data_IF_838650637648
#
_entry.id   IF_838650637648
#
_cell.length_a   1.000
_cell.length_b   1.000
_cell.length_c   1.000
_cell.angle_alpha   90.00
_cell.angle_beta   90.00
_cell.angle_gamma   90.00
#
_symmetry.space_group_name_H-M   'P 1'
#
loop_
_entity.id
_entity.type
_entity.pdbx_description
1 polymer ?
#
# COMPACT_ATOMS: atom_id res chain seq x y z
N UNK A 1 58.04 51.27 -59.89
CA UNK A 1 58.74 50.35 -59.26
C UNK A 1 57.05 50.64 -58.29
N UNK A 2 56.51 49.24 -58.27
CA UNK A 2 55.83 48.90 -56.62
C UNK A 2 54.60 48.70 -57.56
N UNK A 3 54.50 47.27 -57.97
CA UNK A 3 53.85 46.53 -58.34
C UNK A 3 52.27 46.39 -57.57
N UNK A 4 50.69 46.45 -58.20
CA UNK A 4 49.49 46.70 -57.19
C UNK A 4 48.93 45.10 -58.10
N UNK A 5 48.79 44.22 -56.82
CA UNK A 5 47.69 43.13 -57.63
C UNK A 5 46.60 43.15 -57.67
N UNK A 6 45.89 42.76 -58.19
CA UNK A 6 44.69 42.71 -58.87
C UNK A 6 43.88 41.45 -57.69
N UNK A 7 42.92 41.50 -56.93
CA UNK A 7 42.84 40.78 -56.43
C UNK A 7 40.90 40.29 -56.89
N UNK A 8 40.75 39.14 -57.41
CA UNK A 8 40.02 38.80 -58.63
C UNK A 8 38.56 38.18 -57.21
N UNK A 9 37.52 39.06 -57.48
CA UNK A 9 36.20 38.79 -56.76
C UNK A 9 35.86 37.49 -57.32
N UNK A 10 35.70 36.14 -57.01
CA UNK A 10 35.28 35.00 -56.90
C UNK A 10 33.69 35.38 -56.30
N UNK A 11 32.60 35.53 -56.96
CA UNK A 11 31.10 35.51 -56.49
C UNK A 11 31.09 33.71 -55.98
N UNK A 12 30.80 33.86 -54.64
CA UNK A 12 30.52 32.21 -53.99
C UNK A 12 29.07 32.47 -53.95
N UNK A 13 27.93 31.56 -54.88
CA UNK A 13 26.69 31.58 -55.07
C UNK A 13 26.19 30.60 -53.70
N UNK A 14 25.61 31.41 -52.77
CA UNK A 14 25.29 30.57 -51.95
C UNK A 14 23.68 29.61 -51.85
N UNK A 15 23.99 28.57 -51.65
CA UNK A 15 22.90 27.64 -51.90
C UNK A 15 22.73 27.75 -50.73
N UNK A 16 21.17 28.02 -50.15
CA UNK A 16 20.35 28.57 -49.12
C UNK A 16 19.65 26.86 -49.37
N UNK A 17 20.61 25.39 -48.32
CA UNK A 17 19.35 24.74 -47.95
C UNK A 17 18.90 24.96 -47.35
N UNK A 18 17.48 24.97 -47.83
CA UNK A 18 16.29 24.97 -46.49
C UNK A 18 16.30 23.29 -45.99
N UNK A 19 16.88 23.35 -45.31
CA UNK A 19 16.41 21.79 -44.10
C UNK A 19 15.06 22.08 -43.89
N UNK A 20 13.95 21.15 -44.91
CA UNK A 20 13.10 21.08 -43.96
C UNK A 20 13.04 20.14 -42.39
N UNK A 21 13.10 20.79 -41.50
CA UNK A 21 13.08 19.91 -40.12
C UNK A 21 11.86 19.42 -40.54
N UNK A 22 11.22 18.18 -40.58
CA UNK A 22 10.33 17.10 -40.34
C UNK A 22 10.38 17.14 -38.80
N UNK A 23 9.17 18.11 -38.19
CA UNK A 23 8.79 17.72 -37.11
C UNK A 23 8.56 16.16 -37.05
N UNK A 24 8.59 15.05 -37.07
CA UNK A 24 8.34 13.83 -36.98
C UNK A 24 7.05 13.87 -35.71
N UNK A 25 5.89 13.67 -36.15
CA UNK A 25 5.02 13.43 -35.15
C UNK A 25 5.26 12.94 -33.99
N UNK A 26 5.56 13.81 -33.00
CA UNK A 26 6.18 13.42 -31.64
C UNK A 26 4.43 12.60 -30.94
N UNK A 27 4.26 11.79 -31.52
CA UNK A 27 2.86 10.95 -30.87
C UNK A 27 3.54 11.25 -29.68
N UNK A 28 2.25 11.49 -29.01
CA UNK A 28 2.79 11.70 -26.99
C UNK A 28 2.64 10.54 -26.70
N UNK A 29 3.61 9.89 -26.05
CA UNK A 29 3.59 8.66 -25.46
C UNK A 29 2.86 8.33 -24.79
N UNK A 30 1.64 7.38 -24.85
CA UNK A 30 0.80 7.24 -24.26
C UNK A 30 1.18 7.02 -22.60
N UNK A 31 -0.22 7.41 -22.20
CA UNK A 31 0.34 8.19 -20.71
C UNK A 31 -0.04 6.47 -19.97
N UNK A 32 0.87 5.88 -19.29
CA UNK A 32 0.41 4.19 -18.77
C UNK A 32 -1.10 4.94 -17.52
N UNK A 33 -1.40 3.60 -17.39
CA UNK A 33 -2.09 3.13 -16.49
C UNK A 33 -1.46 3.09 -14.98
N UNK A 34 -1.53 3.30 -14.03
CA UNK A 34 -0.83 3.50 -12.81
C UNK A 34 -1.80 2.55 -11.82
N UNK A 35 -1.77 1.89 -11.32
CA UNK A 35 -2.15 0.67 -10.06
C UNK A 35 -0.83 0.23 -9.31
N UNK A 36 -1.48 1.18 -8.14
CA UNK A 36 -0.76 1.03 -6.80
C UNK A 36 -1.75 -0.10 -5.79
N UNK A 37 -1.01 -1.58 -5.40
CA UNK A 37 -1.17 -2.12 -4.53
C UNK A 37 -0.61 -1.87 -2.85
N UNK A 38 -1.02 -1.41 -1.61
CA UNK A 38 -0.61 -1.35 -0.69
C UNK A 38 -0.91 -2.79 0.27
N UNK A 39 -0.48 -3.73 1.07
CA UNK A 39 -0.90 -4.30 1.83
C UNK A 39 -0.88 -3.88 2.83
N UNK A 40 -1.61 -3.97 4.34
CA UNK A 40 -1.37 -3.41 5.61
C UNK A 40 -0.76 -4.23 6.49
N UNK A 41 0.22 -4.51 7.48
CA UNK A 41 1.31 -4.72 8.33
C UNK A 41 1.63 -6.22 7.59
N UNK A 42 1.94 -6.25 6.28
CA UNK A 42 3.00 -7.42 5.81
C UNK A 42 4.46 -7.38 5.49
N UNK A 43 4.78 -8.43 6.64
CA UNK A 43 6.41 -8.42 6.73
C UNK A 43 7.05 -8.76 5.35
N UNK A 44 7.95 -7.85 5.47
CA UNK A 44 9.30 -8.01 4.79
C UNK A 44 9.17 -9.43 3.45
N UNK A 45 9.62 -10.40 4.07
CA UNK A 45 9.70 -11.66 3.43
C UNK A 45 7.95 -12.50 3.22
N UNK A 46 6.97 -12.06 3.40
CA UNK A 46 5.63 -12.42 3.59
C UNK A 46 5.02 -12.86 1.75
N UNK A 47 5.69 -12.98 1.03
CA UNK A 47 5.44 -13.43 -0.36
C UNK A 47 6.77 -13.84 -1.12
N UNK A 48 6.27 -14.74 -1.91
CA UNK A 48 7.13 -15.91 -2.48
C UNK A 48 8.34 -15.40 -2.76
N UNK A 49 8.33 -13.98 -3.66
CA UNK A 49 9.32 -13.72 -4.34
C UNK A 49 10.43 -13.09 -3.16
N UNK A 50 10.41 -12.60 -2.06
CA UNK A 50 11.30 -12.65 -0.67
C UNK A 50 11.43 -13.54 -0.13
N UNK A 51 10.92 -15.07 -0.20
CA UNK A 51 11.52 -16.27 0.24
C UNK A 51 10.07 -16.74 1.43
N UNK A 52 9.04 -16.47 1.06
CA UNK A 52 8.01 -17.21 1.93
C UNK A 52 7.95 -17.89 1.00
N UNK A 53 6.94 -19.40 2.00
CA UNK A 53 6.92 -20.09 2.22
C UNK A 53 5.19 -20.11 1.19
N UNK A 54 4.52 -18.97 1.63
CA UNK A 54 3.65 -18.80 1.27
C UNK A 54 2.73 -18.65 -0.38
N UNK A 55 2.54 -19.50 -0.79
CA UNK A 55 2.25 -18.85 -2.52
C UNK A 55 1.80 -17.90 -3.05
N UNK A 56 2.88 -16.97 -3.54
CA UNK A 56 2.23 -15.70 -4.38
C UNK A 56 2.48 -15.60 -5.91
N UNK A 57 1.61 -16.46 -6.46
CA UNK A 57 2.37 -16.50 -7.60
C UNK A 57 1.95 -15.08 -8.86
N UNK A 58 0.96 -14.34 -8.15
CA UNK A 58 0.85 -13.50 -9.33
C UNK A 58 1.26 -12.40 -8.71
N UNK A 59 1.64 -11.98 -7.73
CA UNK A 59 2.84 -10.76 -7.23
C UNK A 59 4.03 -11.67 -7.39
N UNK A 60 4.51 -13.07 -7.49
CA UNK A 60 5.95 -13.62 -7.90
C UNK A 60 6.04 -12.82 -9.41
N UNK A 61 4.65 -13.01 -10.45
CA UNK A 61 4.91 -12.85 -11.70
C UNK A 61 5.26 -11.11 -11.81
N UNK A 62 4.83 -10.37 -10.89
CA UNK A 62 5.24 -8.74 -10.82
C UNK A 62 6.49 -8.67 -10.55
N UNK A 63 6.75 -9.33 -9.66
CA UNK A 63 8.53 -9.72 -9.51
C UNK A 63 9.36 -9.78 -10.33
N UNK A 64 9.16 -11.00 -11.25
CA UNK A 64 9.96 -11.55 -12.01
C UNK A 64 9.95 -10.70 -13.33
N UNK A 65 8.74 -9.62 -13.76
CA UNK A 65 8.60 -9.23 -15.16
C UNK A 65 9.17 -7.67 -14.50
N UNK A 66 9.19 -7.49 -13.44
CA UNK A 66 9.19 -5.50 -12.81
C UNK A 66 10.73 -5.31 -11.81
N UNK A 67 10.96 -4.49 -11.26
CA UNK A 67 11.81 -4.63 -10.04
C UNK A 67 11.39 -5.11 -8.49
N UNK A 68 12.27 -6.21 -7.77
CA UNK A 68 12.27 -6.49 -6.38
C UNK A 68 13.36 -5.33 -6.05
N UNK A 69 12.52 -4.40 -5.26
CA UNK A 69 13.17 -3.62 -4.23
C UNK A 69 13.60 -4.09 -2.91
N UNK A 70 14.89 -3.81 -2.51
CA UNK A 70 15.55 -4.83 -1.12
C UNK A 70 15.87 -3.78 -0.45
N UNK A 71 15.80 -2.47 -0.45
CA UNK A 71 16.29 -1.47 0.24
C UNK A 71 15.00 -0.58 0.02
N UNK A 72 13.66 -0.60 0.56
CA UNK A 72 12.78 -0.03 0.57
C UNK A 72 12.16 0.42 1.83
N UNK A 73 11.72 1.82 2.33
CA UNK A 73 11.79 2.03 3.86
C UNK A 73 10.24 2.64 3.66
N UNK A 74 9.61 2.47 5.28
CA UNK A 74 8.25 3.21 5.56
C UNK A 74 8.58 3.89 6.63
N UNK A 75 7.55 5.32 6.85
CA UNK A 75 7.61 5.05 8.47
C UNK A 75 7.14 4.58 9.63
N UNK A 76 7.12 3.31 9.21
CA UNK A 76 6.81 2.08 10.78
C UNK A 76 5.24 2.17 11.27
N UNK A 77 4.79 2.91 10.58
CA UNK A 77 3.28 2.82 11.34
C UNK A 77 2.02 3.48 10.04
N UNK A 78 1.22 3.07 9.88
CA UNK A 78 -0.25 2.78 8.80
C UNK A 78 -0.24 4.29 8.57
N UNK A 79 -0.92 5.05 9.07
CA UNK A 79 -1.55 6.37 8.37
C UNK A 79 -0.46 7.16 8.51
N UNK A 80 1.04 7.49 9.06
CA UNK A 80 2.37 8.05 8.86
C UNK A 80 2.81 7.78 7.35
N UNK A 81 2.89 6.25 7.25
CA UNK A 81 3.14 5.66 5.99
C UNK A 81 2.45 5.94 4.98
N UNK A 82 0.81 6.04 4.73
CA UNK A 82 0.00 6.62 3.94
C UNK A 82 0.35 8.04 3.47
N UNK A 83 0.24 8.74 4.60
CA UNK A 83 0.69 10.30 4.37
C UNK A 83 1.82 10.54 3.54
N UNK A 84 3.29 9.82 3.52
CA UNK A 84 4.24 10.12 3.05
C UNK A 84 4.06 9.93 1.37
N UNK A 85 3.91 8.01 1.31
CA UNK A 85 2.98 7.54 -0.16
C UNK A 85 1.77 8.51 -0.72
N UNK A 86 0.75 8.99 -0.03
CA UNK A 86 -0.05 9.96 -0.51
C UNK A 86 0.31 11.44 -0.95
N UNK A 87 1.23 11.61 -0.41
CA UNK A 87 1.69 12.92 -0.61
C UNK A 87 3.19 13.36 -1.12
N UNK A 88 4.31 12.27 -1.25
CA UNK A 88 5.48 12.44 -1.39
C UNK A 88 6.21 13.45 -0.43
N UNK A 89 5.67 13.94 0.84
CA UNK A 89 5.92 14.61 1.95
C UNK A 89 6.80 13.70 3.51
N UNK A 90 7.43 14.40 3.95
CA UNK A 90 7.30 13.53 5.27
C UNK A 90 5.95 14.10 6.03
N UNK A 91 5.41 12.85 6.76
CA UNK A 91 4.24 12.44 7.50
C UNK A 91 3.66 13.96 8.41
N UNK A 92 4.68 14.29 8.88
CA UNK A 92 4.69 15.49 9.77
C UNK A 92 4.34 16.95 9.25
N UNK A 93 4.53 16.86 7.91
CA UNK A 93 4.75 18.01 6.78
C UNK A 93 3.10 17.73 6.45
N UNK A 94 2.98 16.89 6.11
CA UNK A 94 1.26 16.57 5.79
C UNK A 94 -0.07 16.21 6.63
N UNK A 95 0.74 16.65 8.31
CA UNK A 95 -0.75 16.57 9.36
C UNK A 95 -0.60 15.31 9.64
N UNK A 96 0.30 14.32 9.80
CA UNK A 96 0.13 13.05 10.41
C UNK A 96 1.29 12.54 10.79
N UNK A 97 1.95 13.11 11.93
CA UNK A 97 2.97 12.82 12.45
C UNK A 97 2.98 11.48 13.65
N UNK A 98 1.16 10.96 14.22
CA UNK A 98 0.88 10.13 14.73
C UNK A 98 -0.19 9.35 13.99
N UNK A 99 -0.83 8.19 15.00
CA UNK A 99 -2.03 7.71 14.17
C UNK A 99 -3.45 8.40 14.39
N UNK A 100 -3.81 8.46 12.82
CA UNK A 100 -4.90 9.38 12.64
C UNK A 100 -6.20 8.65 13.21
N UNK A 101 -6.07 7.54 13.68
CA UNK A 101 -7.71 7.05 14.40
C UNK A 101 -7.48 7.44 16.04
N UNK A 102 -8.14 7.90 16.10
CA UNK A 102 -8.45 9.19 17.15
C UNK A 102 -9.05 8.18 18.38
N UNK A 103 -8.44 8.17 19.32
CA UNK A 103 -8.77 7.93 20.78
C UNK A 103 -9.91 8.62 21.26
N UNK A 104 -10.65 9.77 20.70
CA UNK A 104 -11.36 11.18 20.33
C UNK A 104 -12.92 10.79 20.51
N UNK A 105 -13.21 9.50 20.96
CA UNK A 105 -14.67 9.45 21.68
C UNK A 105 -15.03 10.49 22.86
N UNK A 106 -13.94 11.10 23.71
CA UNK A 106 -14.14 12.03 24.56
C UNK A 106 -13.70 13.19 24.11
N UNK A 107 -14.36 14.19 23.29
CA UNK A 107 -14.45 14.95 22.58
C UNK A 107 -14.38 16.56 23.40
N UNK A 108 -13.96 16.25 24.50
CA UNK A 108 -13.71 18.46 24.89
C UNK A 108 -12.11 18.45 25.00
N UNK A 109 -11.06 17.76 24.56
CA UNK A 109 -9.87 17.49 24.68
C UNK A 109 -8.94 16.26 24.45
N UNK A 110 -8.85 16.52 22.66
CA UNK A 110 -7.56 15.37 22.43
C UNK A 110 -6.55 14.93 22.87
N UNK A 111 -6.25 14.04 23.75
CA UNK A 111 -4.94 14.01 24.42
C UNK A 111 -4.03 13.75 23.17
N UNK A 112 -4.03 13.91 21.98
CA UNK A 112 -2.93 13.47 20.73
C UNK A 112 -3.00 15.17 19.93
N UNK A 113 -4.00 15.64 19.97
CA UNK A 113 -4.20 16.96 19.90
C UNK A 113 -3.33 17.83 20.30
N UNK A 114 -1.94 17.97 20.17
CA UNK A 114 -0.62 19.31 20.80
C UNK A 114 -0.49 20.00 20.54
N UNK A 115 -2.09 20.60 19.70
CA UNK A 115 -1.68 21.99 19.36
C UNK A 115 -0.87 22.24 18.52
N UNK A 116 -0.35 21.19 17.49
CA UNK A 116 0.49 22.12 16.23
C UNK A 116 -0.11 20.98 14.80
N UNK A 117 0.75 22.03 14.15
CA UNK A 117 -0.25 21.37 12.82
C UNK A 117 0.39 19.83 12.40
N UNK A 118 1.52 19.43 12.28
CA UNK A 118 1.72 18.57 12.15
C UNK A 118 0.94 17.16 13.07
N UNK A 119 0.19 17.11 13.77
CA UNK A 119 -0.31 16.24 14.49
C UNK A 119 -1.97 16.25 14.81
N UNK A 120 -2.53 16.67 13.72
CA UNK A 120 -3.82 16.63 13.88
C UNK A 120 -4.93 15.50 13.09
N UNK A 121 -4.08 14.21 13.30
CA UNK A 121 -4.77 12.97 12.70
C UNK A 121 -5.33 12.88 11.69
N UNK A 122 -5.10 14.07 10.61
CA UNK A 122 -5.73 13.84 8.96
C UNK A 122 -4.86 14.99 7.99
N UNK A 123 -4.71 14.35 6.64
CA UNK A 123 -4.19 15.06 6.06
C UNK A 123 -4.83 16.50 6.15
N UNK A 124 -3.54 17.58 6.11
CA UNK A 124 -3.81 18.87 5.83
C UNK A 124 -4.18 19.41 4.93
N UNK A 125 -4.58 20.86 4.70
CA UNK A 125 -4.60 21.79 3.56
C UNK A 125 -3.39 22.05 2.60
N UNK A 126 -2.01 22.29 3.13
CA UNK A 126 -0.56 22.14 2.51
C UNK A 126 -0.04 21.31 1.86
N UNK A 127 -0.60 20.41 1.84
CA UNK A 127 -0.49 19.06 1.03
C UNK A 127 -1.50 18.45 -0.18
N UNK A 128 -0.59 18.19 -1.27
CA UNK A 128 -1.42 17.77 -1.99
C UNK A 128 -0.91 15.93 -2.26
N UNK A 129 -2.64 15.57 -2.97
CA UNK A 129 -1.96 14.32 -2.63
C UNK A 129 -1.48 13.85 -4.01
N UNK A 130 -0.92 12.14 -4.73
CA UNK A 130 -0.74 12.27 -5.83
C UNK A 130 -1.97 11.71 -6.84
N UNK A 131 -3.24 11.44 -5.85
CA UNK A 131 -4.73 11.70 -6.86
C UNK A 131 -4.98 12.65 -7.30
N UNK A 132 -4.51 14.11 -6.05
CA UNK A 132 -5.03 15.40 -6.78
C UNK A 132 -4.20 16.10 -8.04
N UNK A 133 -3.12 15.19 -8.09
CA UNK A 133 -1.90 15.62 -9.18
C UNK A 133 -2.40 15.16 -10.26
N UNK A 134 -2.93 14.07 -10.18
CA UNK A 134 -2.92 12.44 -11.28
C UNK A 134 -3.98 13.36 -12.07
N UNK A 135 -5.34 13.35 -11.48
CA UNK A 135 -6.46 14.09 -11.47
C UNK A 135 -6.44 15.52 -12.49
N UNK A 136 -5.95 16.49 -11.87
CA UNK A 136 -5.42 17.58 -12.66
C UNK A 136 -4.37 17.49 -14.24
N UNK A 137 -3.80 16.15 -14.15
CA UNK A 137 -2.91 15.52 -15.30
C UNK A 137 -4.44 15.06 -16.39
N UNK A 138 -5.03 14.67 -16.01
CA UNK A 138 -6.14 14.40 -17.05
C UNK A 138 -6.76 12.67 -16.86
N UNK A 139 -6.12 12.45 -15.39
CA UNK A 139 -6.37 11.20 -15.17
C UNK A 139 -7.49 10.73 -14.68
N UNK A 140 -7.89 9.51 -14.47
CA UNK A 140 -9.81 9.03 -14.21
C UNK A 140 -8.30 8.41 -12.58
N UNK A 141 -9.39 8.69 -11.43
CA UNK A 141 -8.61 8.74 -10.02
C UNK A 141 -9.47 7.33 -9.21
N UNK A 142 -9.40 6.28 -8.90
CA UNK A 142 -10.15 5.60 -7.86
C UNK A 142 -9.48 5.16 -7.15
N UNK A 143 -10.04 4.42 -5.62
CA UNK A 143 -9.11 4.02 -4.29
C UNK A 143 -10.10 3.27 -3.84
N UNK A 144 -10.07 1.72 -3.76
CA UNK A 144 -11.00 0.71 -2.86
C UNK A 144 -9.92 0.32 -1.81
N UNK A 145 -10.56 0.07 -0.54
CA UNK A 145 -9.42 -0.35 0.36
C UNK A 145 -9.35 0.76 1.75
N UNK A 146 -8.56 0.16 2.50
CA UNK A 146 -7.92 1.37 3.78
C UNK A 146 -7.75 2.84 3.46
N UNK A 147 -8.18 3.68 3.55
CA UNK A 147 -8.43 5.04 3.89
C UNK A 147 -6.73 5.79 4.93
N UNK A 148 -7.43 5.94 5.94
CA UNK A 148 -6.60 5.98 7.10
C UNK A 148 -6.16 6.86 6.73
N UNK A 149 -6.43 8.56 6.47
CA UNK A 149 -5.77 9.66 5.95
C UNK A 149 -6.72 10.64 6.72
N UNK A 150 -7.67 10.30 7.59
CA UNK A 150 -8.73 11.49 8.03
C UNK A 150 -10.06 10.67 7.83
N UNK A 151 -10.78 10.38 9.21
CA UNK A 151 -12.35 9.70 8.71
C UNK A 151 -13.20 10.50 9.59
N UNK A 152 -12.92 11.59 10.34
CA UNK A 152 -13.81 12.87 11.29
C UNK A 152 -14.22 13.83 10.41
N UNK A 153 -15.14 13.97 9.13
CA UNK A 153 -15.47 15.10 8.93
C UNK A 153 -15.18 14.98 7.35
N UNK A 154 -16.45 14.83 6.08
CA UNK A 154 -16.41 14.68 5.13
C UNK A 154 -15.17 14.97 4.18
N UNK A 155 -14.98 16.25 4.41
CA UNK A 155 -13.89 17.26 3.89
C UNK A 155 -12.41 16.44 4.00
N UNK A 156 -12.43 15.46 4.70
CA UNK A 156 -10.81 14.07 4.91
C UNK A 156 -10.96 13.37 3.77
N UNK A 157 -12.26 13.13 3.23
CA UNK A 157 -12.33 11.55 2.97
C UNK A 157 -11.76 11.72 1.15
N UNK A 158 -11.29 10.28 0.88
CA UNK A 158 -11.21 10.28 -0.71
C UNK A 158 -11.45 11.24 -2.02
N UNK A 159 -12.78 11.08 -1.88
CA UNK A 159 -13.29 11.98 -2.75
C UNK A 159 -13.00 13.89 -2.85
N UNK A 160 -12.29 13.80 -1.36
CA UNK A 160 -11.81 15.24 -1.61
C UNK A 160 -10.89 15.49 -1.39
N UNK A 161 -9.96 14.09 -1.44
CA UNK A 161 -8.53 14.66 -1.89
C UNK A 161 -8.14 13.96 -3.11
N UNK A 162 -8.93 14.11 -4.03
CA UNK A 162 -8.60 14.01 -5.86
C UNK A 162 -8.93 12.43 -6.06
N UNK A 163 -9.59 11.50 -5.47
CA UNK A 163 -10.53 10.43 -5.96
C UNK A 163 -11.81 10.59 -6.42
N UNK A 164 -12.35 9.98 -7.74
CA UNK A 164 -13.55 10.29 -8.65
C UNK A 164 -14.39 9.21 -7.81
N UNK A 165 -13.80 8.40 -7.31
CA UNK A 165 -14.82 6.70 -6.71
C UNK A 165 -13.88 6.16 -5.77
N UNK A 166 -14.31 5.84 -4.94
CA UNK A 166 -14.05 5.05 -3.48
C UNK A 166 -15.05 4.06 -2.99
N UNK A 167 -14.64 2.90 -2.68
CA UNK A 167 -15.33 1.85 -2.09
C UNK A 167 -14.47 1.19 -1.27
N UNK A 168 -14.34 1.42 0.29
CA UNK A 168 -13.44 1.11 1.67
C UNK A 168 -13.87 1.43 2.82
N UNK A 169 -12.95 1.22 3.77
CA UNK A 169 -13.39 1.91 5.46
C UNK A 169 -12.19 3.16 5.64
N UNK A 170 -12.57 4.40 6.19
CA UNK A 170 -11.89 5.35 6.30
C UNK A 170 -11.07 5.37 7.46
N UNK A 171 -11.34 4.11 8.16
CA UNK A 171 -10.68 3.64 9.32
C UNK A 171 -9.13 2.77 9.20
N UNK A 172 -8.45 2.66 10.38
CA UNK A 172 -7.28 2.25 10.02
C UNK A 172 -7.74 0.51 10.36
N UNK A 173 -8.58 0.18 10.73
CA UNK A 173 -8.88 -1.44 10.82
C UNK A 173 -10.45 -1.63 10.66
N UNK A 174 -10.52 -2.92 10.30
CA UNK A 174 -12.02 -3.17 10.40
C UNK A 174 -12.12 -5.00 10.42
N UNK A 175 -13.45 -5.42 10.65
CA UNK A 175 -13.49 -6.76 10.22
C UNK A 175 -13.51 -7.60 9.00
N UNK A 176 -13.03 -8.43 8.61
CA UNK A 176 -12.85 -8.85 7.33
C UNK A 176 -14.03 -8.96 7.00
N UNK A 177 -14.62 -9.81 7.42
CA UNK A 177 -15.83 -10.56 7.24
C UNK A 177 -17.24 -9.58 7.28
N UNK A 178 -16.96 -8.89 8.38
CA UNK A 178 -18.07 -7.84 8.50
C UNK A 178 -17.73 -6.47 9.34
N UNK A 179 -17.74 -5.65 8.44
CA UNK A 179 -17.06 -3.99 8.65
C UNK A 179 -18.15 -3.64 8.91
N UNK A 180 -18.65 -2.82 10.31
CA UNK A 180 -19.63 -2.09 10.70
C UNK A 180 -19.27 -0.67 11.98
N UNK A 181 -20.47 -0.15 11.97
CA UNK A 181 -19.93 1.13 12.78
C UNK A 181 -18.89 1.94 12.07
N UNK A 182 -18.71 2.79 13.00
CA UNK A 182 -17.41 3.75 12.73
C UNK A 182 -16.18 2.67 11.80
N UNK A 183 -16.00 1.87 11.96
CA UNK A 183 -15.06 1.04 11.06
C UNK A 183 -15.59 0.16 9.76
N UNK A 184 -17.01 0.71 9.77
CA UNK A 184 -17.88 0.27 8.22
C UNK A 184 -17.36 0.53 7.20
N UNK A 185 -18.01 0.26 6.04
CA UNK A 185 -17.71 0.24 4.37
C UNK A 185 -18.39 2.06 4.00
N UNK A 186 -17.91 2.53 3.37
CA UNK A 186 -17.94 3.78 2.55
C UNK A 186 -18.08 3.14 1.08
N UNK A 187 -18.86 4.02 -0.09
CA UNK A 187 -19.13 4.44 -1.09
C UNK A 187 -19.23 5.55 -1.32
N UNK A 188 -18.31 5.99 -2.25
CA UNK A 188 -17.82 7.12 -2.58
C UNK A 188 -17.35 8.15 -1.22
N UNK A 189 -19.13 9.00 -1.02
CA UNK A 189 -19.40 9.99 0.13
C UNK A 189 -20.67 9.12 0.93
N UNK A 190 -21.10 8.22 1.13
CA UNK A 190 -22.11 7.24 1.67
C UNK A 190 -21.64 5.96 2.58
N UNK A 191 -22.00 6.09 3.76
CA UNK A 191 -21.56 5.00 4.36
C UNK A 191 -22.82 3.99 4.45
N UNK A 192 -22.17 2.98 3.84
CA UNK A 192 -22.97 1.58 3.71
C UNK A 192 -23.17 1.13 5.15
N UNK A 193 -24.65 0.59 5.02
CA UNK A 193 -24.70 -0.72 5.98
C UNK A 193 -23.80 -1.77 6.61
N UNK A 194 -23.85 -2.62 7.37
CA UNK A 194 -22.93 -3.77 7.31
C UNK A 194 -23.24 -4.89 6.07
N UNK A 195 -21.83 -5.48 5.70
CA UNK A 195 -22.49 -6.39 4.78
C UNK A 195 -23.08 -7.78 5.18
N UNK A 196 -23.78 -8.27 4.05
CA UNK A 196 -24.58 -9.80 4.78
C UNK A 196 -23.36 -10.66 3.90
N UNK A 197 -23.46 -11.80 4.91
CA UNK A 197 -22.70 -13.00 4.57
C UNK A 197 -23.09 -13.86 3.71
N UNK A 198 -22.09 -14.56 2.77
CA UNK A 198 -20.48 -14.46 3.04
C UNK A 198 -20.40 -13.36 2.26
N UNK A 199 -19.24 -12.40 3.16
CA UNK A 199 -18.19 -11.40 2.90
C UNK A 199 -17.20 -11.25 3.11
N UNK A 200 -16.19 -11.02 2.34
CA UNK A 200 -14.69 -10.70 2.26
C UNK A 200 -13.84 -9.51 2.31
N UNK A 201 -13.57 -8.74 2.53
CA UNK A 201 -13.03 -6.87 2.65
C UNK A 201 -12.11 -7.55 0.95
N UNK A 202 -11.22 -8.28 1.29
CA UNK A 202 -9.94 -7.90 0.16
C UNK A 202 -10.92 -8.64 -1.17
N UNK A 203 -11.92 -9.21 -1.53
CA UNK A 203 -12.57 -9.61 -2.37
C UNK A 203 -13.29 -8.64 -3.01
N UNK A 204 -14.00 -8.27 -1.97
CA UNK A 204 -14.80 -6.90 -1.82
C UNK A 204 -14.25 -5.53 -2.81
N UNK A 205 -12.71 -5.51 -2.26
CA UNK A 205 -12.06 -4.52 -2.85
C UNK A 205 -11.38 -4.90 -3.76
N UNK A 206 -11.34 -5.79 -4.46
CA UNK A 206 -10.84 -5.93 -5.58
C UNK A 206 -11.54 -6.11 -6.94
N UNK A 207 -12.68 -6.68 -6.61
CA UNK A 207 -14.65 -6.27 -7.51
C UNK A 207 -14.72 -4.89 -7.42
N UNK A 208 -14.89 -4.35 -6.52
CA UNK A 208 -15.39 -2.74 -6.76
C UNK A 208 -13.69 -2.18 -7.29
N UNK A 209 -12.31 -2.41 -7.37
CA UNK A 209 -11.45 -2.00 -8.38
C UNK A 209 -11.82 -2.30 -9.38
N UNK A 210 -11.99 -3.31 -9.87
CA UNK A 210 -12.33 -3.87 -11.45
C UNK A 210 -13.65 -3.25 -11.89
N UNK A 211 -14.52 -3.15 -10.92
CA UNK A 211 -15.93 -2.21 -11.72
C UNK A 211 -15.25 -1.04 -11.84
N UNK A 212 -15.07 -0.27 -11.24
CA UNK A 212 -14.38 1.06 -11.78
C UNK A 212 -13.37 1.68 -12.95
N UNK A 213 -12.61 0.62 -12.95
CA UNK A 213 -11.99 0.35 -14.11
C UNK A 213 -12.86 -0.43 -16.07
N UNK A 214 -14.09 -1.29 -15.64
CA UNK A 214 -15.15 -1.53 -16.25
C UNK A 214 -16.09 -0.33 -16.80
N UNK A 215 -16.06 0.48 -15.54
CA UNK A 215 -17.15 1.49 -15.74
C UNK A 215 -16.37 2.50 -16.76
N UNK A 216 -15.54 2.28 -16.49
CA UNK A 216 -14.60 3.52 -17.77
C UNK A 216 -15.13 3.50 -19.11
N UNK A 217 -15.93 4.49 -19.75
CA UNK A 217 -16.26 4.24 -21.18
C UNK A 217 -15.02 4.93 -21.92
N UNK A 218 -14.42 5.47 -21.67
CA UNK A 218 -13.11 6.45 -22.66
C UNK A 218 -11.73 5.53 -22.54
N UNK A 219 -10.48 5.82 -23.35
CA UNK A 219 -9.64 5.09 -23.03
C UNK A 219 -8.17 6.72 -22.18
N UNK A 220 -8.89 7.15 -21.39
CA UNK A 220 -8.00 8.31 -20.69
C UNK A 220 -7.44 7.11 -19.67
N UNK A 221 -6.21 7.34 -19.46
CA UNK A 221 -5.27 6.69 -18.62
C UNK A 221 -5.90 7.03 -16.79
N UNK A 222 -5.64 5.98 -16.32
CA UNK A 222 -6.28 6.25 -14.47
C UNK A 222 -5.56 5.60 -13.57
N UNK A 223 -5.57 6.09 -12.63
CA UNK A 223 -4.45 5.84 -11.25
C UNK A 223 -6.20 5.01 -10.31
N UNK A 224 -5.22 3.71 -9.97
CA UNK A 224 -6.01 3.07 -9.36
C UNK A 224 -4.84 3.06 -7.71
N UNK A 225 -5.46 3.34 -6.49
CA UNK A 225 -5.19 2.86 -5.59
C UNK A 225 -5.94 2.17 -4.36
N UNK A 226 -5.50 0.93 -4.49
CA UNK A 226 -5.50 -1.00 -4.01
C UNK A 226 -5.07 -1.00 -2.79
N UNK A 227 -5.39 -0.30 -1.63
CA UNK A 227 -5.22 -0.53 -0.05
C UNK A 227 -5.97 -1.47 0.51
N UNK A 228 -5.30 -2.68 0.53
CA UNK A 228 -5.76 -3.70 1.30
C UNK A 228 -5.77 -3.54 3.02
N UNK A 229 -6.84 -3.80 3.73
CA UNK A 229 -6.39 -3.70 5.23
C UNK A 229 -5.71 -5.35 5.25
N UNK A 230 -5.79 -6.21 4.96
CA UNK A 230 -5.25 -7.16 4.58
C UNK A 230 -3.32 -7.32 5.15
N UNK A 231 -2.76 -7.68 5.55
CA UNK A 231 -2.71 -8.80 6.46
C UNK A 231 -2.97 -8.30 8.41
N UNK A 232 -2.89 -6.87 7.98
CA UNK A 232 -3.42 -6.56 9.57
C UNK A 232 -4.54 -6.73 10.39
N UNK A 233 -4.30 -7.05 11.73
CA UNK A 233 -4.91 -8.10 12.75
C UNK A 233 -6.91 -6.71 12.70
N UNK A 234 -7.96 -7.33 12.53
CA UNK A 234 -7.99 -9.18 13.22
C UNK A 234 -7.04 -10.13 12.04
N UNK A 235 -6.52 -11.18 12.11
CA UNK A 235 -6.19 -12.38 11.22
C UNK A 235 -7.65 -12.51 11.33
N UNK A 236 -7.84 -12.48 9.79
CA UNK A 236 -9.58 -13.43 9.32
C UNK A 236 -8.70 -13.86 7.86
N UNK A 237 -9.04 -15.09 7.63
CA UNK A 237 -8.84 -15.67 6.48
C UNK A 237 -10.35 -16.39 5.80
N UNK A 238 -9.89 -16.51 5.07
CA UNK A 238 -10.84 -17.73 4.05
C UNK A 238 -10.64 -19.53 4.81
N UNK A 239 -11.57 -20.16 5.35
CA UNK A 239 -11.17 -21.30 5.52
C UNK A 239 -10.14 -22.28 4.86
N UNK A 240 -10.74 -22.42 3.70
CA UNK A 240 -9.48 -22.92 2.54
C UNK A 240 -8.28 -22.81 2.67
N UNK A 241 -8.05 -21.14 2.82
CA UNK A 241 -6.56 -20.79 2.65
C UNK A 241 -6.08 -21.01 3.66
N UNK A 242 -6.72 -21.29 5.00
CA UNK A 242 -6.39 -21.96 6.34
C UNK A 242 -6.12 -23.05 6.36
N UNK A 243 -6.80 -24.38 6.10
CA UNK A 243 -6.62 -25.54 5.69
C UNK A 243 -5.44 -25.78 4.77
N UNK A 244 -5.21 -24.84 3.60
CA UNK A 244 -4.33 -25.39 2.91
C UNK A 244 -2.99 -25.23 3.37
N UNK A 245 -2.36 -23.89 4.56
CA UNK A 245 -1.20 -24.44 5.58
C UNK A 245 -1.21 -24.99 6.66
N UNK A 246 -2.27 -25.09 7.37
CA UNK A 246 -2.37 -25.89 7.98
C UNK A 246 -1.77 -26.54 8.82
N UNK A 247 -0.93 -28.10 8.11
CA UNK A 247 -0.23 -28.75 8.13
C UNK A 247 1.25 -28.61 8.16
N UNK A 248 1.62 -27.51 7.52
CA UNK A 248 2.77 -27.15 7.09
C UNK A 248 3.14 -26.27 8.36
N UNK A 249 2.00 -25.25 9.26
CA UNK A 249 2.85 -24.42 9.95
C UNK A 249 2.32 -25.42 11.19
N UNK A 250 1.28 -26.15 11.51
CA UNK A 250 1.05 -26.91 12.51
C UNK A 250 2.68 -28.17 12.94
N UNK A 251 3.20 -28.63 11.79
CA UNK A 251 4.57 -29.49 11.81
C UNK A 251 5.43 -29.01 11.74
N UNK A 252 5.65 -28.17 11.58
CA UNK A 252 7.34 -27.03 10.94
C UNK A 252 6.64 -26.41 12.52
N UNK A 253 6.37 -25.51 12.65
CA UNK A 253 6.24 -24.53 13.58
C UNK A 253 7.20 -22.96 13.27
N UNK A 254 6.96 -22.05 13.96
CA UNK A 254 7.36 -20.51 13.08
C UNK A 254 9.06 -20.59 13.80
N UNK A 255 9.80 -21.33 14.74
CA UNK A 255 11.06 -21.89 14.35
C UNK A 255 11.69 -22.06 13.20
N UNK A 256 11.25 -23.04 12.87
CA UNK A 256 11.92 -23.26 11.51
C UNK A 256 11.48 -22.94 10.03
N UNK A 257 10.29 -21.97 9.96
CA UNK A 257 10.03 -21.68 8.98
C UNK A 257 10.77 -20.61 8.97
N UNK A 258 11.21 -19.78 10.27
CA UNK A 258 11.97 -18.96 10.10
C UNK A 258 13.05 -18.63 9.35
N UNK A 259 13.57 -20.08 10.00
CA UNK A 259 14.99 -20.68 9.63
C UNK A 259 15.00 -21.09 8.31
N UNK A 260 13.85 -21.33 7.59
CA UNK A 260 13.60 -21.89 6.46
C UNK A 260 13.44 -20.48 5.28
N UNK A 261 12.71 -19.87 5.68
CA UNK A 261 12.89 -18.24 5.53
C UNK A 261 13.89 -17.07 5.10
N UNK A 262 14.44 -17.14 6.09
CA UNK A 262 16.05 -16.75 6.14
C UNK A 262 16.85 -17.62 5.35
N UNK A 263 16.83 -18.61 4.96
CA UNK A 263 17.70 -18.83 4.37
C UNK A 263 17.30 -18.98 2.70
N UNK A 264 16.12 -19.27 2.58
CA UNK A 264 15.63 -18.58 1.16
C UNK A 264 15.68 -17.38 1.03
N UNK A 265 15.57 -16.26 1.66
CA UNK A 265 15.94 -15.01 1.45
C UNK A 265 17.59 -15.01 1.09
N UNK A 266 18.68 -15.88 1.69
CA UNK A 266 19.96 -15.25 1.25
C UNK A 266 20.31 -16.22 0.33
N UNK A 267 19.45 -16.97 -0.27
CA UNK A 267 19.40 -17.91 -1.45
C UNK A 267 18.79 -17.52 -2.53
N UNK A 268 18.17 -16.27 -2.44
CA UNK A 268 17.31 -15.12 -3.57
C UNK A 268 18.19 -14.16 -3.41
N UNK A 269 19.23 -13.76 -3.16
CA UNK A 269 20.17 -12.66 -3.06
C UNK A 269 19.12 -11.57 -2.19
N UNK A 270 18.30 -11.49 -1.66
CA UNK A 270 17.34 -10.04 -0.74
C UNK A 270 18.18 -10.18 0.38
N UNK A 271 18.49 -10.80 1.39
CA UNK A 271 19.70 -10.58 2.40
C UNK A 271 20.68 -11.09 2.59
N UNK A 272 22.16 -10.31 2.72
CA UNK A 272 23.41 -10.93 3.09
C UNK A 272 23.05 -12.24 3.69
N UNK A 273 23.68 -13.63 3.22
CA UNK A 273 24.00 -14.67 4.20
C UNK A 273 24.63 -14.32 5.86
N UNK A 274 25.87 -13.67 5.74
CA UNK A 274 26.10 -13.28 6.62
C UNK A 274 25.05 -12.73 8.32
N UNK A 275 24.05 -11.99 7.82
CA UNK A 275 22.77 -11.58 8.35
C UNK A 275 22.62 -12.86 9.22
N UNK A 276 22.94 -12.71 10.32
CA UNK A 276 22.50 -13.48 11.54
C UNK A 276 20.70 -13.58 12.35
N UNK A 277 20.31 -14.17 12.54
CA UNK A 277 18.75 -14.16 13.17
C UNK A 277 18.95 -12.84 14.86
N UNK A 278 18.40 -12.34 14.42
CA UNK A 278 17.78 -11.56 16.39
C UNK A 278 17.68 -12.69 17.17
N UNK A 279 17.76 -11.77 18.26
CA UNK A 279 17.52 -12.83 19.43
C UNK A 279 15.80 -12.90 19.53
N UNK A 280 15.48 -14.04 19.94
CA UNK A 280 13.81 -14.69 19.74
C UNK A 280 13.21 -14.61 21.30
N UNK A 281 12.71 -14.03 21.54
CA UNK A 281 12.15 -13.63 22.93
C UNK A 281 11.00 -14.58 23.50
N UNK A 282 10.20 -15.20 22.32
CA UNK A 282 9.27 -15.90 22.54
C UNK A 282 9.44 -16.85 22.66
N UNK A 283 8.69 -18.25 23.29
CA UNK A 283 8.86 -19.67 23.66
C UNK A 283 9.02 -20.51 21.89
N UNK A 284 9.63 -21.26 22.42
CA UNK A 284 10.10 -22.01 20.97
C UNK A 284 8.79 -22.83 21.00
N UNK A 285 8.51 -23.40 19.51
CA UNK A 285 7.91 -24.18 19.24
C UNK A 285 7.56 -25.28 19.98
N UNK A 286 8.79 -26.05 19.88
CA UNK A 286 8.64 -27.54 20.91
C UNK A 286 7.92 -27.34 22.40
N UNK A 287 7.92 -26.42 23.31
CA UNK A 287 7.54 -26.05 24.43
C UNK A 287 5.70 -25.58 24.42
N UNK A 288 5.69 -25.82 23.25
CA UNK A 288 4.14 -25.24 23.64
C UNK A 288 3.41 -26.90 23.84
N UNK A 289 2.24 -26.75 24.36
CA UNK A 289 1.10 -27.82 24.35
C UNK A 289 0.25 -27.92 23.03
N UNK A 290 0.07 -29.20 22.77
CA UNK A 290 -0.64 -29.29 21.17
C UNK A 290 -1.85 -28.47 20.74
N UNK A 291 -2.58 -28.00 21.76
CA UNK A 291 -3.72 -27.41 22.12
C UNK A 291 -3.64 -25.84 21.92
N UNK A 292 -2.37 -25.22 22.46
CA UNK A 292 -1.45 -23.88 21.85
C UNK A 292 -1.29 -24.04 20.21
N UNK A 293 -0.53 -25.23 19.96
CA UNK A 293 0.08 -25.49 18.21
C UNK A 293 -0.98 -25.49 17.66
N UNK A 294 -2.37 -26.37 18.26
CA UNK A 294 -3.42 -26.71 16.87
C UNK A 294 -4.08 -24.90 16.92
N UNK A 295 -4.07 -24.38 17.80
CA UNK A 295 -4.76 -22.55 17.66
C UNK A 295 -3.52 -21.78 17.08
N UNK A 296 -2.53 -21.74 17.43
CA UNK A 296 -1.35 -20.65 16.41
C UNK A 296 -1.41 -21.41 15.31
N UNK A 297 -1.72 -22.46 14.86
CA UNK A 297 -2.10 -23.08 13.28
C UNK A 297 -3.15 -22.57 12.66
N UNK A 298 -4.44 -22.81 13.36
CA UNK A 298 -5.84 -22.65 12.93
C UNK A 298 -6.11 -21.56 13.78
N UNK A 299 -5.77 -19.62 13.65
CA UNK A 299 -6.92 -19.10 14.40
C UNK A 299 -7.93 -19.05 14.28
N UNK A 300 -8.57 -18.79 15.05
CA UNK A 300 -10.38 -18.76 15.09
C UNK A 300 -10.90 -18.06 16.10
N UNK A 301 -11.42 -16.93 15.15
CA UNK A 301 -12.67 -15.93 16.20
C UNK A 301 -13.08 -16.07 17.27
N UNK A 302 -13.27 -17.52 17.51
CA UNK A 302 -13.91 -18.32 18.76
C UNK A 302 -12.88 -18.19 20.03
N UNK A 303 -11.86 -17.85 20.09
CA UNK A 303 -10.84 -18.52 20.98
C UNK A 303 -11.15 -17.28 22.40
N UNK A 304 -10.78 -17.81 23.57
CA UNK A 304 -11.15 -17.24 24.77
C UNK A 304 -10.29 -16.72 24.91
N UNK A 305 -10.55 -15.39 25.97
CA UNK A 305 -10.03 -14.03 25.29
C UNK A 305 -8.55 -14.44 26.55
N UNK A 306 -8.41 -15.52 26.74
CA UNK A 306 -6.64 -15.42 27.67
C UNK A 306 -5.87 -15.08 26.52
N UNK A 307 -5.95 -15.19 25.20
CA UNK A 307 -4.40 -14.70 24.35
C UNK A 307 -5.03 -13.06 23.63
N UNK A 308 -5.83 -12.68 24.43
CA UNK A 308 -5.61 -10.80 23.85
C UNK A 308 -4.75 -10.39 23.63
N UNK A 309 -4.72 -9.07 22.88
CA UNK A 309 -3.78 -8.47 22.98
C UNK A 309 -2.73 -7.84 23.94
N UNK A 310 -3.88 -7.52 25.21
CA UNK A 310 -3.33 -7.25 26.29
C UNK A 310 -2.53 -8.15 27.34
N UNK A 311 -2.31 -9.40 26.59
CA UNK A 311 -1.23 -10.33 26.92
C UNK A 311 -0.10 -9.86 26.21
N UNK A 312 -0.23 -9.89 25.14
CA UNK A 312 0.99 -9.40 24.20
C UNK A 312 1.49 -7.77 24.77
N UNK A 313 0.61 -6.80 24.91
CA UNK A 313 1.07 -5.38 25.19
C UNK A 313 1.62 -5.53 26.77
N UNK A 314 1.40 -6.58 27.77
CA UNK A 314 2.25 -6.25 29.10
C UNK A 314 3.45 -6.70 28.63
N UNK A 315 3.82 -7.58 27.90
CA UNK A 315 5.39 -8.17 27.15
C UNK A 315 6.53 -7.42 26.34
N UNK A 316 5.77 -6.68 25.53
CA UNK A 316 6.25 -5.25 25.21
C UNK A 316 6.70 -4.02 25.68
#
# INVERSE_FOLDING_TARGET
MMDGNFISRKRIGGIVALSFLQFGNLSGQERPNIVMILADDMGYSDIGCYGSEIETPHIDSLALQGIRLTQFYNTSRSCPTRASLMTGLYQHQAGIGWMSEDPFKNVDKDPKDWGVAEYRGALNRNCVTIAEVLKSSGYHTYMTGKWHLGMHGMEKWPLQRGFERFYGILAGACSYLRPEGERGLVLDNEKLPAPEAPYYTTDAFTDYAVNFINEQKDNTPFFLYLAYNAPHWPLQAKEADIEKYYELYRTKGWDQIRKERHKRMADLGIIDSEIGFAEWENRQWEELSEAEKDHTAYPTDSLPRAFSTESLRRRL
#
